data_IF_940647691024
#
_entry.id   IF_940647691024
#
_cell.length_a   1.000
_cell.length_b   1.000
_cell.length_c   1.000
_cell.angle_alpha   90.00
_cell.angle_beta   90.00
_cell.angle_gamma   90.00
#
_symmetry.space_group_name_H-M   'P 1'
#
loop_
_entity.id
_entity.type
_entity.pdbx_description
1 polymer ?
#
# COMPACT_ATOMS: atom_id res chain seq x y z
N UNK A 1 6.49 -12.69 9.01
CA UNK A 1 6.98 -12.43 8.49
C UNK A 1 7.06 -12.52 6.75
N UNK A 2 6.32 -13.42 6.38
CA UNK A 2 5.84 -13.98 5.01
C UNK A 2 5.59 -13.36 3.99
N UNK A 3 4.85 -12.31 4.35
CA UNK A 3 4.39 -11.07 3.41
C UNK A 3 5.17 -10.46 2.23
N UNK A 4 6.72 -10.52 2.24
CA UNK A 4 7.57 -9.86 1.69
C UNK A 4 8.17 -10.78 1.07
N UNK A 5 8.20 -11.67 1.11
CA UNK A 5 8.90 -13.02 -0.06
C UNK A 5 8.82 -13.09 -1.47
N UNK A 6 9.19 -13.01 -2.14
CA UNK A 6 9.45 -12.72 -3.40
C UNK A 6 8.31 -14.14 -4.17
N UNK A 7 7.70 -14.32 -5.11
CA UNK A 7 6.44 -15.05 -4.91
C UNK A 7 7.82 -16.23 -6.44
N UNK A 8 7.25 -17.43 -5.79
CA UNK A 8 8.21 -18.44 -6.53
C UNK A 8 7.69 -18.40 -7.84
N UNK A 9 8.60 -18.58 -8.57
CA UNK A 9 7.76 -18.78 -10.48
C UNK A 9 6.83 -19.75 -10.99
N UNK A 10 6.79 -20.75 -9.79
CA UNK A 10 5.67 -21.66 -10.15
C UNK A 10 4.59 -21.85 -9.21
N UNK A 11 3.69 -20.37 -9.38
CA UNK A 11 2.31 -20.37 -8.66
C UNK A 11 1.32 -20.30 -9.45
N UNK A 12 0.01 -21.25 -8.78
CA UNK A 12 -1.09 -21.32 -9.34
C UNK A 12 -1.58 -19.69 -10.06
N UNK A 13 -2.59 -19.46 -10.34
CA UNK A 13 -3.49 -18.37 -10.37
C UNK A 13 -3.99 -17.63 -9.23
N UNK A 14 -4.52 -18.91 -8.76
CA UNK A 14 -5.46 -19.07 -7.52
C UNK A 14 -4.62 -18.95 -6.22
N UNK A 15 -3.05 -19.27 -6.12
CA UNK A 15 -2.45 -19.26 -5.32
C UNK A 15 -2.10 -17.91 -5.58
N UNK A 16 -1.76 -17.00 -6.79
CA UNK A 16 -1.05 -16.16 -7.24
C UNK A 16 -2.68 -14.79 -6.66
N UNK A 17 -3.56 -15.35 -6.60
CA UNK A 17 -4.72 -14.41 -5.67
C UNK A 17 -4.61 -14.32 -4.30
N UNK A 18 -4.66 -15.24 -3.98
CA UNK A 18 -4.20 -15.21 -2.61
C UNK A 18 -3.37 -14.53 -2.06
N UNK A 19 -2.10 -14.67 -2.13
CA UNK A 19 -1.00 -14.15 -1.95
C UNK A 19 -1.51 -12.69 -2.34
N UNK A 20 -1.89 -12.19 -3.13
CA UNK A 20 -2.07 -10.85 -3.60
C UNK A 20 -3.23 -10.36 -2.10
N UNK A 21 -4.33 -10.94 -2.35
CA UNK A 21 -5.34 -10.98 -1.12
C UNK A 21 -4.53 -10.40 0.39
N UNK A 22 -3.44 -11.55 0.37
CA UNK A 22 -3.13 -11.29 2.04
C UNK A 22 -1.86 -10.23 1.66
N UNK A 23 -1.37 -10.04 0.63
CA UNK A 23 -0.55 -8.49 0.84
C UNK A 23 -1.53 -7.43 0.87
N UNK A 24 -2.53 -7.07 0.39
CA UNK A 24 -3.43 -6.21 0.33
C UNK A 24 -4.09 -5.80 1.65
N UNK A 25 -4.40 -7.14 2.44
CA UNK A 25 -4.54 -6.98 3.78
C UNK A 25 -3.86 -6.39 4.89
N UNK A 26 -2.46 -6.83 4.03
CA UNK A 26 -1.59 -6.47 5.13
C UNK A 26 -1.30 -5.16 5.10
N UNK A 27 -1.38 -4.40 3.92
CA UNK A 27 -1.46 -2.94 3.81
C UNK A 27 -2.51 -2.28 4.21
N UNK A 28 -3.84 -2.62 3.81
CA UNK A 28 -4.97 -2.21 4.64
C UNK A 28 -4.81 -2.36 6.19
N UNK A 29 -4.43 -3.18 7.01
CA UNK A 29 -4.43 -3.47 8.21
C UNK A 29 -3.46 -2.50 8.68
N UNK A 30 -2.43 -2.10 8.02
CA UNK A 30 -1.38 -1.06 8.53
C UNK A 30 -1.31 0.17 8.52
N UNK A 31 -2.80 0.80 7.59
CA UNK A 31 -3.39 2.04 7.41
C UNK A 31 -4.51 1.79 8.25
N UNK A 32 -5.75 1.17 8.37
CA UNK A 32 -6.55 0.85 9.31
C UNK A 32 -5.95 0.91 10.61
N UNK A 33 -6.00 2.13 12.02
CA UNK A 33 -5.54 2.05 12.78
C UNK A 33 -6.61 1.67 13.78
N UNK A 34 -7.57 1.52 13.70
CA UNK A 34 -8.93 1.14 14.81
C UNK A 34 -9.59 -0.24 14.37
N UNK A 35 -8.89 -0.77 13.41
CA UNK A 35 -9.33 -2.12 13.07
C UNK A 35 -10.64 -2.22 12.95
N UNK A 36 -11.81 -1.29 12.29
CA UNK A 36 -12.79 -1.34 12.18
C UNK A 36 -13.33 -1.50 10.39
N UNK A 37 -12.12 -1.82 9.93
CA UNK A 37 -12.45 -2.08 8.13
C UNK A 37 -12.44 -1.06 7.55
N UNK A 38 -12.32 0.30 7.52
CA UNK A 38 -12.46 1.13 6.95
C UNK A 38 -11.19 2.36 7.27
N UNK A 39 -10.83 2.26 5.69
CA UNK A 39 -9.57 3.66 5.86
C UNK A 39 -10.54 4.86 5.90
N UNK A 40 -10.46 5.87 6.92
CA UNK A 40 -11.41 7.22 6.74
C UNK A 40 -10.44 7.93 6.24
N UNK A 41 -10.85 9.39 5.78
CA UNK A 41 -9.84 9.94 5.11
C UNK A 41 -8.80 10.69 6.19
N UNK A 42 -9.60 10.90 7.77
CA UNK A 42 -8.49 11.16 8.54
C UNK A 42 -7.08 10.56 8.52
N UNK A 43 -7.27 9.11 8.50
CA UNK A 43 -6.21 7.99 8.67
C UNK A 43 -5.40 8.07 7.28
N UNK A 44 -6.31 8.25 6.57
CA UNK A 44 -5.06 8.34 5.14
C UNK A 44 -4.77 10.04 5.26
N UNK A 45 -5.25 10.82 5.73
CA UNK A 45 -4.42 12.42 5.78
C UNK A 45 -3.61 12.22 7.03
N UNK A 46 -3.29 11.92 7.96
CA UNK A 46 -2.52 11.28 8.68
C UNK A 46 -1.02 10.61 8.28
N UNK A 47 -1.40 9.28 7.33
CA UNK A 47 -0.03 8.58 6.35
C UNK A 47 0.16 9.79 5.58
N UNK A 48 -0.20 10.28 5.07
CA UNK A 48 0.13 11.46 3.95
C UNK A 48 1.14 12.72 4.58
N UNK A 49 0.22 12.98 5.76
CA UNK A 49 1.18 14.12 6.38
C UNK A 49 2.65 14.04 7.32
N UNK A 50 2.24 12.16 7.39
CA UNK A 50 3.67 11.75 7.92
C UNK A 50 4.57 11.55 7.03
N UNK A 51 4.41 10.91 5.63
CA UNK A 51 5.39 10.86 4.57
C UNK A 51 5.82 11.96 4.21
N UNK A 52 5.06 13.33 4.35
CA UNK A 52 5.39 14.37 3.91
C UNK A 52 6.49 15.11 4.64
N UNK A 53 6.29 14.91 6.07
CA UNK A 53 7.05 15.69 6.95
C UNK A 53 7.96 15.08 6.84
N UNK A 54 8.23 13.88 6.91
CA UNK A 54 9.22 12.90 6.76
C UNK A 54 10.40 13.68 5.42
N UNK A 55 9.59 14.14 4.37
CA UNK A 55 10.87 14.61 3.11
C UNK A 55 10.95 16.01 3.32
N UNK A 56 10.37 16.83 4.50
CA UNK A 56 11.07 18.42 4.82
C UNK A 56 10.55 19.23 3.85
N UNK A 57 9.64 18.80 2.54
CA UNK A 57 9.71 19.31 1.87
C UNK A 57 8.30 20.22 1.36
N UNK A 58 7.40 19.60 2.54
CA UNK A 58 5.54 20.15 2.52
C UNK A 58 4.97 20.40 3.62
N UNK A 59 4.13 21.34 3.61
CA UNK A 59 3.61 22.19 4.82
C UNK A 59 2.42 21.18 4.83
N UNK A 60 1.51 21.21 6.28
CA UNK A 60 0.82 20.19 6.71
C UNK A 60 -0.57 20.52 5.42
N UNK A 61 -0.97 21.99 5.38
CA UNK A 61 -1.80 22.13 4.21
C UNK A 61 -1.91 21.68 3.02
N UNK A 62 -0.55 21.26 2.20
CA UNK A 62 -0.79 20.75 1.13
C UNK A 62 -0.92 19.45 1.40
N UNK A 63 -0.37 19.01 2.36
CA UNK A 63 -0.45 17.47 2.48
C UNK A 63 -1.93 16.98 2.88
N UNK A 64 -2.75 17.87 3.20
CA UNK A 64 -4.18 17.81 3.62
C UNK A 64 -5.11 17.88 2.11
N UNK A 65 -4.44 19.09 0.92
CA UNK A 65 -4.69 19.44 0.01
C UNK A 65 -4.85 17.95 -0.87
N UNK A 66 -3.77 17.19 -0.71
CA UNK A 66 -3.42 15.85 -2.00
C UNK A 66 -4.12 14.53 -1.04
N UNK A 67 -4.71 14.76 0.24
CA UNK A 67 -4.78 13.77 0.70
C UNK A 67 -6.65 13.74 0.24
N UNK A 68 -7.36 14.96 0.50
CA UNK A 68 -8.64 15.40 -0.33
C UNK A 68 -8.90 15.05 -1.40
N UNK A 69 -7.84 15.69 -2.52
CA UNK A 69 -7.43 15.12 -3.69
C UNK A 69 -7.59 13.75 -4.28
N UNK A 70 -6.81 12.97 -3.86
CA UNK A 70 -6.85 11.43 -3.38
C UNK A 70 -7.84 10.83 -3.39
N UNK A 71 -8.17 11.09 -1.93
CA UNK A 71 -10.07 10.89 -1.52
C UNK A 71 -11.09 11.31 -2.49
N UNK A 72 -11.56 11.81 -3.27
CA UNK A 72 -12.22 12.68 -4.40
C UNK A 72 -12.25 11.87 -5.60
N UNK A 73 -11.11 11.69 -5.83
CA UNK A 73 -10.51 10.69 -7.12
C UNK A 73 -10.99 8.93 -6.82
N UNK A 74 -10.92 8.42 -5.80
CA UNK A 74 -11.40 7.23 -5.17
C UNK A 74 -13.29 7.16 -4.71
N UNK A 75 -13.45 7.88 -4.35
CA UNK A 75 -15.06 8.17 -4.31
C UNK A 75 -15.80 8.06 -5.51
N UNK A 76 -15.00 9.37 -6.87
CA UNK A 76 -15.70 9.00 -8.23
C UNK A 76 -15.35 7.77 -8.79
N UNK A 77 -14.14 6.93 -8.50
CA UNK A 77 -14.31 5.97 -8.81
C UNK A 77 -14.52 4.52 -8.38
N UNK A 78 -15.17 4.35 -7.38
CA UNK A 78 -15.87 3.09 -6.72
C UNK A 78 -17.26 3.22 -6.66
N UNK A 79 -17.65 4.64 -7.32
CA UNK A 79 -18.91 4.87 -7.93
C UNK A 79 -19.97 5.22 -6.33
N UNK A 80 -19.39 6.63 -5.75
CA UNK A 80 -20.33 7.37 -5.54
C UNK A 80 -21.46 8.23 -6.41
N UNK A 81 -22.24 7.15 -6.41
CA UNK A 81 -23.43 8.17 -7.25
C UNK A 81 -24.29 8.97 -6.99
N UNK A 82 -24.16 9.22 -5.57
CA UNK A 82 -24.94 10.71 -4.73
C UNK A 82 -24.23 11.50 -4.24
N UNK A 83 -24.84 12.84 -4.65
CA UNK A 83 -23.88 13.89 -4.29
C UNK A 83 -24.28 13.99 -2.62
N UNK A 84 -25.50 13.70 -2.16
CA UNK A 84 -25.25 13.92 -1.01
C UNK A 84 -24.88 12.81 0.55
N UNK A 85 -24.21 11.46 -0.46
CA UNK A 85 -24.14 10.38 0.67
C UNK A 85 -22.61 10.81 0.79
N UNK A 86 -22.10 10.69 2.30
CA UNK A 86 -21.68 10.91 2.67
C UNK A 86 -20.40 9.73 2.73
N UNK A 87 -18.91 9.81 2.21
CA UNK A 87 -17.89 9.47 1.96
C UNK A 87 -17.20 8.69 3.61
N UNK A 88 -17.47 7.48 3.73
CA UNK A 88 -17.06 7.50 4.77
C UNK A 88 -15.67 6.33 5.24
N UNK A 89 -15.19 5.91 3.97
CA UNK A 89 -14.20 5.39 3.76
C UNK A 89 -14.37 4.43 2.85
N UNK A 90 -12.89 4.11 2.50
CA UNK A 90 -12.34 3.14 1.73
C UNK A 90 -12.61 1.50 2.60
N UNK A 91 -13.16 0.94 1.85
CA UNK A 91 -13.40 -0.34 2.61
C UNK A 91 -12.60 -1.30 1.56
N UNK A 92 -11.61 -2.13 2.50
CA UNK A 92 -10.72 -3.34 1.78
C UNK A 92 -11.54 -3.92 0.16
N UNK A 93 -12.77 -4.05 0.05
CA UNK A 93 -13.18 -4.44 -1.49
C UNK A 93 -13.01 -3.07 -2.69
N UNK A 94 -13.14 -1.95 -1.70
CA UNK A 94 -12.91 -0.89 -2.58
C UNK A 94 -11.57 -0.55 -2.57
N UNK A 95 -10.25 -1.02 -2.29
CA UNK A 95 -8.83 -1.24 -1.33
C UNK A 95 -8.24 -2.06 -2.69
N UNK A 96 -9.14 -3.12 -2.69
CA UNK A 96 -9.07 -4.52 -3.79
C UNK A 96 -9.33 -3.78 -5.40
N UNK A 97 -10.50 -3.22 -5.55
CA UNK A 97 -10.69 -2.88 -6.51
C UNK A 97 -9.76 -1.70 -7.23
N UNK A 98 -9.46 -0.48 -6.54
CA UNK A 98 -8.69 0.46 -7.17
C UNK A 98 -7.20 0.16 -7.53
N UNK A 99 -6.47 -1.17 -6.76
CA UNK A 99 -5.43 -2.03 -6.92
C UNK A 99 -5.61 -3.13 -7.91
N UNK A 100 -6.67 -3.17 -8.63
CA UNK A 100 -6.72 -4.14 -9.33
C UNK A 100 -5.87 -4.20 -10.87
N UNK A 101 -5.35 -2.83 -10.94
CA UNK A 101 -4.69 -2.87 -12.05
C UNK A 101 -2.86 -3.01 -11.58
N UNK A 102 -2.49 -3.08 -10.07
CA UNK A 102 -1.29 -3.00 -9.15
C UNK A 102 -0.78 -4.05 -9.64
N UNK A 103 -0.02 -4.32 -10.26
CA UNK A 103 1.20 -5.61 -9.75
C UNK A 103 1.57 -6.01 -8.22
N UNK A 104 1.09 -6.27 -7.33
CA UNK A 104 1.52 -5.69 -5.97
C UNK A 104 2.40 -7.13 -5.65
N UNK A 105 2.24 -8.20 -5.78
CA UNK A 105 2.95 -9.08 -5.88
C UNK A 105 4.54 -8.97 -6.50
N UNK A 106 4.84 -7.99 -7.39
CA UNK A 106 6.10 -8.17 -7.77
C UNK A 106 6.56 -6.73 -6.89
N UNK A 107 5.66 -5.89 -6.82
CA UNK A 107 5.87 -4.78 -6.36
C UNK A 107 6.70 -4.49 -4.78
N UNK A 108 5.64 -4.96 -3.86
CA UNK A 108 5.65 -5.35 -2.10
C UNK A 108 6.55 -7.19 -1.98
N UNK A 109 7.69 -6.86 -2.57
CA UNK A 109 8.48 -7.75 -2.06
C UNK A 109 10.36 -7.30 -1.61
N UNK A 110 10.75 -7.48 -0.78
CA UNK A 110 11.62 -7.22 0.09
C UNK A 110 12.81 -7.76 -0.30
N UNK A 111 13.40 -7.30 -2.00
CA UNK A 111 14.78 -8.06 -1.77
C UNK A 111 15.88 -7.54 -1.35
N UNK A 112 16.75 -8.19 -0.35
CA UNK A 112 17.95 -7.69 0.01
C UNK A 112 18.71 -7.75 -1.24
N UNK A 113 19.09 -6.93 -1.55
CA UNK A 113 20.48 -6.48 -2.94
C UNK A 113 21.79 -7.61 -2.31
N UNK A 114 21.86 -9.06 -2.63
CA UNK A 114 23.39 -8.98 -2.17
C UNK A 114 24.12 -8.33 -2.50
N UNK A 115 24.94 -7.55 -1.66
CA UNK A 115 26.21 -7.01 -1.29
C UNK A 115 26.90 -8.23 -1.74
N UNK A 116 27.64 -7.90 -2.97
CA UNK A 116 28.37 -9.05 -3.05
C UNK A 116 29.42 -9.64 -1.99
N UNK A 117 29.12 -9.95 -1.23
CA UNK A 117 30.32 -10.76 -0.29
C UNK A 117 31.43 -11.43 -1.01
N UNK A 118 32.26 -10.23 -1.00
CA UNK A 118 33.16 -10.80 -2.04
C UNK A 118 33.81 -12.05 -1.73
N UNK A 119 34.31 -12.99 -2.35
CA UNK A 119 34.88 -14.19 -1.73
C UNK A 119 36.48 -14.24 -1.64
N UNK A 120 36.86 -12.76 -1.89
CA UNK A 120 38.57 -12.56 -1.71
C UNK A 120 38.96 -12.57 -0.54
N UNK A 121 38.35 -13.65 0.52
CA UNK A 121 39.30 -14.14 1.59
C UNK A 121 39.98 -15.64 0.85
N UNK A 122 41.14 -15.27 -0.09
CA UNK A 122 41.87 -16.60 -0.35
C UNK A 122 43.35 -15.86 -0.68
N UNK A 123 44.25 -16.13 0.35
CA UNK A 123 45.46 -15.32 0.07
C UNK A 123 45.83 -13.72 0.56
N UNK A 124 46.18 -13.87 1.58
CA UNK A 124 47.76 -13.79 1.63
C UNK A 124 48.74 -14.41 2.61
N UNK A 125 49.75 -15.03 2.82
CA UNK A 125 50.49 -15.52 4.19
C UNK A 125 50.33 -15.15 5.07
#
# INVERSE_FOLDING_TARGET
MSHFRPPSPKITDEQRKNIRREKLQFIFNMHDSDGDGLVTLEDYRHVVEELLSRSGALGKETARAIADAAMFEVARTVGHKDPNEFYEGITFEHFLKLLSNFDIESRMNIRFLKSDVNPFCQLCC
#
